data_IF_782351748070
#
_entry.id   IF_782351748070
#
_cell.length_a   1.000
_cell.length_b   1.000
_cell.length_c   1.000
_cell.angle_alpha   90.00
_cell.angle_beta   90.00
_cell.angle_gamma   90.00
#
_symmetry.space_group_name_H-M   'P 1'
#
loop_
_entity.id
_entity.type
_entity.pdbx_description
1 polymer ?
#
# COMPACT_ATOMS: atom_id res chain seq x y z
N UNK A 1 24.07 23.57 3.01
CA UNK A 1 22.45 23.09 2.74
C UNK A 1 23.16 21.55 2.84
N UNK A 2 22.17 21.14 3.90
CA UNK A 2 22.41 19.50 4.47
C UNK A 2 21.29 18.95 3.10
N UNK A 3 21.53 18.24 2.31
CA UNK A 3 21.23 17.02 1.68
C UNK A 3 20.98 15.88 2.36
N UNK A 4 19.59 15.59 2.41
CA UNK A 4 19.40 14.24 3.42
C UNK A 4 19.65 13.67 1.96
N UNK A 5 20.52 12.66 2.47
CA UNK A 5 21.00 11.79 1.59
C UNK A 5 19.81 10.71 0.93
N UNK A 6 18.47 10.20 2.09
CA UNK A 6 17.46 10.01 1.72
C UNK A 6 16.52 11.11 1.43
N UNK A 7 15.60 11.13 0.45
CA UNK A 7 15.13 12.54 0.31
C UNK A 7 13.30 11.84 0.51
N UNK A 8 13.03 10.18 1.12
CA UNK A 8 11.80 9.79 1.11
C UNK A 8 12.21 8.94 2.11
N UNK A 9 10.80 9.21 2.86
CA UNK A 9 10.45 7.74 4.41
C UNK A 9 10.92 7.03 3.73
N UNK A 10 11.67 6.21 4.55
CA UNK A 10 11.81 4.39 5.00
C UNK A 10 10.89 3.73 5.28
N UNK A 11 10.42 2.84 3.96
CA UNK A 11 9.36 1.94 4.31
C UNK A 11 9.99 0.91 4.82
N UNK A 12 9.27 0.80 6.29
CA UNK A 12 8.71 0.12 7.40
C UNK A 12 8.27 -1.64 7.09
N UNK A 13 8.78 -2.44 6.90
CA UNK A 13 8.42 -3.81 7.16
C UNK A 13 8.63 -4.49 8.40
N UNK A 14 7.23 -5.26 8.60
CA UNK A 14 7.66 -6.39 10.16
C UNK A 14 8.45 -7.57 9.32
N UNK A 15 9.06 -7.80 9.74
CA UNK A 15 9.47 -9.77 9.09
C UNK A 15 8.40 -10.63 9.62
N UNK A 16 7.58 -10.49 10.60
CA UNK A 16 7.06 -11.64 11.01
C UNK A 16 5.68 -11.42 10.04
N UNK A 17 5.43 -10.24 9.72
CA UNK A 17 4.50 -10.35 8.49
C UNK A 17 4.53 -10.62 7.38
N UNK A 18 5.64 -10.10 7.01
CA UNK A 18 6.32 -10.71 5.72
C UNK A 18 6.13 -12.26 5.48
N UNK A 19 6.87 -12.62 6.58
CA UNK A 19 6.58 -14.17 7.11
C UNK A 19 5.15 -15.02 6.47
N UNK A 20 3.80 -14.42 6.86
CA UNK A 20 2.28 -14.62 6.86
C UNK A 20 2.09 -14.16 5.74
N UNK A 21 2.06 -13.53 5.31
CA UNK A 21 1.33 -12.83 4.27
C UNK A 21 1.97 -12.55 2.77
N UNK A 22 3.32 -12.48 2.84
CA UNK A 22 4.28 -12.60 1.79
C UNK A 22 5.12 -11.10 1.95
N UNK A 23 6.51 -11.19 1.89
CA UNK A 23 6.68 -10.03 1.58
C UNK A 23 6.34 -8.78 0.75
N UNK A 24 5.89 -8.86 -0.25
CA UNK A 24 5.30 -8.08 -1.32
C UNK A 24 4.06 -7.80 -0.60
N UNK A 25 3.16 -8.46 -0.35
CA UNK A 25 1.80 -8.31 0.15
C UNK A 25 2.22 -7.18 1.32
N UNK A 26 3.44 -7.24 2.61
CA UNK A 26 3.55 -6.70 3.87
C UNK A 26 4.17 -5.30 3.46
N UNK A 27 4.81 -5.29 2.73
CA UNK A 27 5.56 -3.87 1.60
C UNK A 27 4.24 -2.94 1.51
N UNK A 28 3.65 -3.63 0.31
CA UNK A 28 2.06 -3.12 -0.26
C UNK A 28 1.12 -2.60 0.97
N UNK A 29 0.92 -2.99 2.23
CA UNK A 29 0.37 -2.80 3.62
C UNK A 29 1.03 -1.95 4.33
N UNK A 30 2.21 -2.07 4.59
CA UNK A 30 3.26 -0.88 5.38
C UNK A 30 2.66 0.62 4.14
N UNK A 31 2.69 0.63 2.93
CA UNK A 31 2.76 1.75 2.03
C UNK A 31 1.16 2.25 1.90
N UNK A 32 0.06 1.30 1.91
CA UNK A 32 -1.28 2.12 1.78
C UNK A 32 -1.43 2.13 3.28
N UNK A 33 -0.58 1.99 4.69
CA UNK A 33 -0.92 2.42 5.72
C UNK A 33 -0.62 3.84 5.77
N UNK A 34 0.37 3.90 5.22
CA UNK A 34 1.71 4.93 5.20
C UNK A 34 0.28 6.34 4.41
N UNK A 35 -0.05 5.97 3.93
CA UNK A 35 -0.84 7.06 2.81
C UNK A 35 -2.27 7.49 3.25
N UNK A 36 -2.84 5.69 4.01
CA UNK A 36 -4.13 6.24 5.01
C UNK A 36 -4.03 7.37 6.11
N UNK A 37 -2.61 7.07 6.87
CA UNK A 37 -2.49 8.35 7.77
C UNK A 37 -2.02 9.58 7.50
N UNK A 38 -1.84 10.31 6.41
CA UNK A 38 -1.71 11.60 5.65
C UNK A 38 -2.95 11.71 4.71
N UNK A 39 -3.55 11.01 4.36
CA UNK A 39 -4.64 11.22 3.35
C UNK A 39 -6.00 11.16 4.06
N UNK A 40 -6.60 12.19 3.50
CA UNK A 40 -8.72 11.64 3.85
C UNK A 40 -9.20 9.98 3.88
N UNK A 41 -9.88 9.48 4.36
CA UNK A 41 -9.80 8.65 4.15
C UNK A 41 -11.94 8.54 3.96
N UNK A 42 -12.32 7.86 2.98
CA UNK A 42 -13.71 8.03 2.66
C UNK A 42 -14.26 6.89 3.54
N UNK A 43 -15.44 7.62 4.26
CA UNK A 43 -16.03 6.31 4.79
C UNK A 43 -17.58 5.97 3.96
N UNK A 44 -17.59 5.02 4.11
CA UNK A 44 -18.30 4.24 2.97
C UNK A 44 -18.52 2.48 4.02
N UNK A 45 -20.34 2.40 4.32
CA UNK A 45 -20.34 1.28 4.06
C UNK A 45 -19.90 0.53 5.86
N UNK A 46 -19.64 1.57 6.39
CA UNK A 46 -18.58 1.17 8.18
C UNK A 46 -17.45 1.14 7.83
N UNK A 47 -17.35 1.55 6.48
CA UNK A 47 -15.01 1.16 6.38
C UNK A 47 -15.06 2.56 5.60
N UNK A 48 -13.42 2.42 6.27
CA UNK A 48 -12.41 3.35 5.58
C UNK A 48 -11.61 3.10 4.46
N UNK A 49 -12.37 3.90 2.91
CA UNK A 49 -12.23 3.85 2.16
C UNK A 49 -10.39 4.71 1.84
N UNK A 50 -9.44 4.23 1.41
CA UNK A 50 -8.65 5.07 0.46
C UNK A 50 -8.72 4.61 -1.04
N UNK A 51 -9.14 6.34 -1.35
CA UNK A 51 -9.46 6.48 -2.69
C UNK A 51 -7.92 6.89 -3.63
N UNK A 52 -7.24 6.22 -4.61
CA UNK A 52 -6.19 5.89 -5.05
C UNK A 52 -6.35 5.85 -6.73
N UNK A 53 -5.91 7.08 -6.90
CA UNK A 53 -5.89 7.65 -8.54
C UNK A 53 -5.00 6.64 -8.96
N UNK A 54 -4.45 6.19 -10.52
CA UNK A 54 -3.40 5.14 -11.29
C UNK A 54 -2.14 6.00 -10.90
N UNK A 55 -1.86 7.59 -10.78
CA UNK A 55 -0.92 8.57 -10.54
C UNK A 55 -0.18 8.37 -9.34
N UNK A 56 -1.11 8.03 -8.58
CA UNK A 56 -0.86 8.16 -6.90
C UNK A 56 -0.16 7.13 -6.55
N UNK A 57 -0.88 5.74 -7.32
CA UNK A 57 -0.39 4.03 -6.99
C UNK A 57 1.14 4.48 -7.56
N UNK A 58 1.55 4.85 -9.04
CA UNK A 58 2.43 4.34 -9.60
C UNK A 58 3.85 5.39 -9.15
N UNK A 59 3.25 6.30 -8.59
CA UNK A 59 3.88 7.18 -7.98
C UNK A 59 4.11 6.64 -6.19
N UNK A 60 3.36 6.00 -5.75
CA UNK A 60 3.86 5.13 -4.35
C UNK A 60 4.29 3.55 -4.25
N UNK A 61 4.60 3.27 -5.64
CA UNK A 61 4.70 1.70 -5.58
C UNK A 61 5.52 1.76 -6.58
N UNK A 62 7.12 2.66 -7.14
CA UNK A 62 7.66 2.85 -8.65
C UNK A 62 8.48 1.34 -8.55
N UNK A 63 8.14 0.50 -7.82
CA UNK A 63 9.34 -0.95 -8.16
C UNK A 63 8.18 -2.01 -8.36
N UNK A 64 7.14 -1.35 -8.69
CA UNK A 64 6.00 -2.43 -8.97
C UNK A 64 5.11 -2.16 -10.48
N UNK A 65 5.24 -2.67 -11.50
CA UNK A 65 4.35 -2.40 -12.72
C UNK A 65 2.64 -2.53 -12.51
N UNK A 66 1.98 -2.54 -13.38
CA UNK A 66 0.88 -2.26 -12.86
C UNK A 66 0.38 -4.19 -12.72
N UNK A 67 0.54 -4.88 -13.42
CA UNK A 67 -0.12 -6.37 -13.49
C UNK A 67 0.73 -7.06 -11.70
N UNK A 68 2.17 -6.38 -11.69
CA UNK A 68 2.24 -6.84 -9.77
C UNK A 68 1.32 -6.18 -8.82
N UNK A 69 0.89 -4.94 -9.19
CA UNK A 69 0.53 -4.23 -7.94
C UNK A 69 -1.39 -4.93 -8.10
N UNK A 70 -1.83 -4.85 -9.51
CA UNK A 70 -3.09 -5.47 -9.17
C UNK A 70 -3.07 -7.33 -8.86
N UNK A 71 -1.81 -7.86 -8.84
CA UNK A 71 -1.45 -9.43 -8.23
C UNK A 71 -1.45 -9.33 -7.40
N UNK A 72 -0.51 -8.23 -6.14
CA UNK A 72 -0.79 -8.47 -4.62
C UNK A 72 -2.01 -8.02 -4.00
N UNK A 73 -2.60 -6.52 -4.45
CA UNK A 73 -3.63 -6.23 -4.12
C UNK A 73 -4.64 -7.08 -3.87
N UNK A 74 -4.99 -8.15 -5.18
CA UNK A 74 -5.82 -9.42 -5.17
C UNK A 74 -5.35 -10.72 -3.99
N UNK A 75 -4.03 -10.67 -3.63
CA UNK A 75 -3.72 -11.71 -2.73
C UNK A 75 -3.62 -11.09 -1.11
N UNK A 76 -3.54 -9.49 -1.16
CA UNK A 76 -4.03 -9.27 -0.20
C UNK A 76 -5.54 -9.44 0.43
N UNK A 77 -6.62 -9.00 -0.64
CA UNK A 77 -7.69 -9.72 -0.30
C UNK A 77 -8.42 -10.61 -0.48
N UNK A 78 -7.47 -11.45 -0.47
CA UNK A 78 -7.69 -13.31 -0.90
C UNK A 78 -7.31 -13.52 0.32
N UNK A 79 -6.19 -13.35 0.65
CA UNK A 79 -6.35 -13.02 2.69
C UNK A 79 -6.43 -12.40 3.42
N UNK A 80 -7.91 -11.56 3.40
CA UNK A 80 -8.94 -10.86 3.82
C UNK A 80 -8.24 -9.70 4.80
N UNK A 81 -6.77 -9.14 4.38
CA UNK A 81 -5.96 -8.43 4.93
C UNK A 81 -6.47 -6.81 4.31
N UNK A 82 -7.57 -6.53 3.32
CA UNK A 82 -7.66 -5.24 3.03
C UNK A 82 -9.35 -6.02 1.94
N UNK A 83 -9.70 -4.50 1.70
CA UNK A 83 -11.41 -4.51 1.07
C UNK A 83 -10.78 -3.88 -0.16
N UNK A 84 -11.13 -4.47 -1.76
CA UNK A 84 -11.07 -3.81 -2.60
C UNK A 84 -12.31 -3.37 -3.31
N UNK A 85 -12.74 -2.06 -3.77
CA UNK A 85 -14.02 -1.73 -4.13
C UNK A 85 -13.80 -1.75 -5.63
N UNK A 86 -14.05 -3.10 -6.29
CA UNK A 86 -14.46 -3.30 -7.67
C UNK A 86 -14.90 -2.05 -8.33
N UNK A 87 -14.19 -1.39 -8.75
CA UNK A 87 -15.33 -0.65 -9.88
C UNK A 87 -16.05 -1.31 -10.79
#
# INVERSE_FOLDING_TARGET
MSSSLIPERPLLVSPSLAATIGLEEACMLSLLSDIAAYRPLLTRDGHSWLDLDEPLVARAMPFWNEHDIQRISRNLRDKGVILLASA
#
